data_IF_551921090823
#
_entry.id   IF_551921090823
#
_cell.length_a   1.000
_cell.length_b   1.000
_cell.length_c   1.000
_cell.angle_alpha   90.00
_cell.angle_beta   90.00
_cell.angle_gamma   90.00
#
_symmetry.space_group_name_H-M   'P 1'
#
loop_
_entity.id
_entity.type
_entity.pdbx_description
1 polymer ?
#
# COMPACT_ATOMS: atom_id res chain seq x y z
N UNK A 1 -9.04 -10.24 12.78
CA UNK A 1 -8.36 -9.85 11.84
C UNK A 1 -7.28 -8.95 12.76
N UNK A 2 -5.69 -8.73 12.05
CA UNK A 2 -4.85 -8.26 13.13
C UNK A 2 -5.72 -6.05 12.51
N UNK A 3 -5.37 -5.79 13.15
CA UNK A 3 -6.09 -3.79 13.22
C UNK A 3 -5.84 -3.15 12.10
N UNK A 4 -3.97 -3.46 12.44
CA UNK A 4 -2.71 -2.90 11.45
C UNK A 4 -3.07 -3.63 9.74
N UNK A 5 -3.87 -4.57 9.31
CA UNK A 5 -4.66 -4.93 8.14
C UNK A 5 -5.53 -3.67 7.56
N UNK A 6 -6.89 -3.79 8.80
CA UNK A 6 -7.51 -2.55 8.09
C UNK A 6 -6.81 -1.17 7.99
N UNK A 7 -6.23 -0.68 8.85
CA UNK A 7 -5.72 0.89 8.38
C UNK A 7 -4.98 0.99 7.13
N UNK A 8 -4.02 0.00 6.76
CA UNK A 8 -3.67 -0.20 5.68
C UNK A 8 -4.55 -0.04 4.74
N UNK A 9 -5.84 -0.57 4.97
CA UNK A 9 -6.29 -1.12 4.00
C UNK A 9 -7.42 0.48 3.27
N UNK A 10 -7.85 0.91 4.47
CA UNK A 10 -8.18 2.74 4.38
C UNK A 10 -7.01 3.46 4.13
N UNK A 11 -5.94 3.76 4.23
CA UNK A 11 -4.34 4.41 3.73
C UNK A 11 -4.31 4.26 2.35
N UNK A 12 -4.63 3.28 1.71
CA UNK A 12 -4.29 2.83 0.03
C UNK A 12 -5.62 3.35 -0.57
N UNK A 13 -7.31 3.52 0.44
CA UNK A 13 -8.30 3.57 -0.19
C UNK A 13 -8.50 5.32 -0.55
N UNK A 14 -7.81 5.71 0.39
CA UNK A 14 -7.23 7.08 1.12
C UNK A 14 -6.78 7.70 -0.11
N UNK A 15 -5.71 6.67 -0.38
CA UNK A 15 -4.96 7.60 -1.27
C UNK A 15 -5.39 7.58 -2.84
N UNK A 16 -6.00 6.40 -3.45
CA UNK A 16 -6.95 6.13 -4.95
C UNK A 16 -7.96 7.43 -5.15
N UNK A 17 -8.41 7.64 -4.08
CA UNK A 17 -9.88 8.64 -3.88
C UNK A 17 -9.18 9.94 -4.21
N UNK A 18 -7.81 10.22 -3.20
CA UNK A 18 -6.93 11.64 -3.48
C UNK A 18 -6.60 11.92 -5.03
N UNK A 19 -6.11 11.09 -5.41
CA UNK A 19 -5.58 10.68 -6.74
C UNK A 19 -6.98 10.85 -7.76
N UNK A 20 -7.59 10.22 -7.57
CA UNK A 20 -9.05 10.99 -8.70
C UNK A 20 -9.57 12.36 -8.13
N UNK A 21 -9.24 12.34 -7.33
CA UNK A 21 -9.99 14.24 -6.93
C UNK A 21 -8.82 15.11 -7.23
N UNK A 22 -7.63 14.77 -7.28
CA UNK A 22 -6.48 15.67 -7.98
C UNK A 22 -6.80 15.81 -9.77
N UNK A 23 -6.65 14.32 -10.20
CA UNK A 23 -7.53 14.36 -11.36
C UNK A 23 -8.25 15.10 -11.94
N UNK A 24 -9.70 14.91 -11.56
CA UNK A 24 -11.05 15.29 -11.52
C UNK A 24 -11.07 17.08 -11.24
N UNK A 25 -10.30 17.17 -10.17
CA UNK A 25 -9.98 18.92 -9.75
C UNK A 25 -9.48 19.48 -10.91
N UNK A 26 -8.54 18.96 -11.40
CA UNK A 26 -7.67 19.79 -12.52
C UNK A 26 -7.72 19.04 -13.98
N UNK A 27 -8.57 18.30 -14.57
CA UNK A 27 -9.35 18.05 -15.42
C UNK A 27 -10.77 19.57 -15.85
N UNK A 28 -11.19 19.37 -14.57
CA UNK A 28 -12.42 20.34 -14.80
C UNK A 28 -11.98 21.17 -14.30
N UNK A 29 -11.56 21.76 -13.11
CA UNK A 29 -11.59 23.54 -13.09
C UNK A 29 -10.51 24.28 -13.16
N UNK A 30 -8.89 23.16 -13.85
CA UNK A 30 -7.88 24.25 -14.60
C UNK A 30 -7.95 23.58 -16.17
N UNK A 31 -8.58 23.25 -16.52
CA UNK A 31 -9.26 22.84 -18.44
C UNK A 31 -10.09 23.87 -18.78
N UNK A 32 -10.71 25.27 -17.77
CA UNK A 32 -11.23 25.99 -18.89
C UNK A 32 -11.31 26.35 -19.89
N UNK A 33 -11.53 25.68 -20.91
CA UNK A 33 -11.61 25.13 -22.27
C UNK A 33 -13.54 25.24 -22.59
N UNK A 34 -14.03 26.55 -23.10
CA UNK A 34 -14.99 27.08 -23.23
C UNK A 34 -14.91 26.73 -24.61
N UNK A 35 -15.39 25.51 -25.01
CA UNK A 35 -15.61 25.47 -26.75
C UNK A 35 -16.87 25.82 -27.22
N UNK A 36 -17.01 26.97 -26.98
CA UNK A 36 -18.14 27.90 -27.64
C UNK A 36 -18.19 28.29 -28.95
N UNK A 37 -17.68 27.73 -30.18
CA UNK A 37 -17.85 28.09 -31.65
C UNK A 37 -16.20 28.62 -31.69
N UNK A 38 -15.70 27.42 -32.01
CA UNK A 38 -14.09 28.53 -33.15
C UNK A 38 -14.58 28.79 -34.54
N UNK A 39 -14.66 30.59 -34.18
CA UNK A 39 -14.74 31.11 -35.05
C UNK A 39 -13.22 31.38 -35.43
N UNK A 40 -12.31 30.96 -37.09
CA UNK A 40 -11.32 30.57 -37.36
C UNK A 40 -10.72 32.13 -37.15
N UNK A 41 -10.46 32.98 -36.87
CA UNK A 41 -10.12 34.29 -36.39
C UNK A 41 -9.94 34.21 -35.20
N UNK A 42 -10.23 33.59 -33.99
CA UNK A 42 -9.92 33.45 -32.70
C UNK A 42 -8.65 32.08 -32.68
N UNK A 43 -7.63 31.25 -33.36
CA UNK A 43 -6.80 30.62 -33.77
C UNK A 43 -5.46 31.35 -33.21
N UNK A 44 -5.64 32.57 -33.26
CA UNK A 44 -4.50 33.41 -32.44
C UNK A 44 -4.64 33.65 -31.10
N UNK A 45 -5.82 33.64 -30.54
CA UNK A 45 -6.68 33.72 -29.02
C UNK A 45 -6.29 32.50 -28.58
N UNK A 46 -6.96 30.91 -28.80
CA UNK A 46 -6.43 30.20 -28.58
C UNK A 46 -5.11 29.86 -27.81
N UNK A 47 -3.84 30.81 -28.51
CA UNK A 47 -2.75 31.04 -27.57
C UNK A 47 -2.96 31.10 -26.07
N UNK A 48 -4.56 31.58 -25.47
CA UNK A 48 -4.55 31.86 -23.83
C UNK A 48 -5.42 30.59 -23.42
N UNK A 49 -4.90 29.33 -24.07
CA UNK A 49 -4.96 28.09 -22.92
C UNK A 49 -4.29 28.55 -21.74
N UNK A 50 -3.76 30.12 -20.79
CA UNK A 50 -3.33 30.23 -20.28
C UNK A 50 -3.57 29.39 -19.25
N UNK A 51 -2.46 28.43 -18.83
CA UNK A 51 -2.45 27.62 -17.43
C UNK A 51 -2.38 28.36 -16.16
N UNK A 52 -3.19 28.12 -15.68
CA UNK A 52 -3.48 28.93 -14.36
C UNK A 52 -2.23 29.15 -13.35
N UNK A 53 -1.30 28.24 -13.79
CA UNK A 53 -0.31 28.37 -12.90
C UNK A 53 0.99 29.23 -13.50
N UNK A 54 0.84 29.62 -14.63
CA UNK A 54 2.04 30.73 -15.39
C UNK A 54 1.44 32.22 -15.67
N UNK A 55 2.86 33.07 -15.10
CA UNK A 55 2.40 34.21 -15.71
C UNK A 55 2.94 34.48 -16.81
N UNK A 56 3.64 33.98 -17.89
CA UNK A 56 4.33 33.87 -18.85
C UNK A 56 3.44 33.02 -20.00
N UNK A 57 3.36 33.81 -21.19
CA UNK A 57 2.53 32.94 -22.41
C UNK A 57 3.14 31.90 -23.18
N UNK A 58 4.53 31.95 -22.65
CA UNK A 58 5.39 30.97 -23.18
C UNK A 58 5.04 29.47 -22.16
N UNK A 59 4.69 29.30 -21.12
CA UNK A 59 4.39 28.30 -19.82
C UNK A 59 3.82 27.56 -20.35
N UNK A 60 3.01 26.79 -21.46
CA UNK A 60 2.65 25.89 -22.29
C UNK A 60 2.88 24.68 -21.33
N UNK A 61 4.64 24.55 -21.31
CA UNK A 61 5.23 23.73 -20.59
C UNK A 61 5.09 22.95 -19.03
N UNK A 62 4.43 24.36 -18.71
CA UNK A 62 4.25 23.85 -17.19
C UNK A 62 3.16 23.61 -17.04
N UNK A 63 1.67 23.50 -17.38
CA UNK A 63 0.64 22.61 -17.82
C UNK A 63 0.44 21.01 -18.65
N UNK A 64 1.26 21.44 -19.31
CA UNK A 64 1.46 19.90 -20.14
C UNK A 64 2.03 19.22 -18.83
N UNK A 65 3.61 19.80 -18.02
CA UNK A 65 4.28 19.19 -17.09
C UNK A 65 3.04 18.39 -16.27
N UNK A 66 2.03 19.75 -15.32
CA UNK A 66 1.46 18.95 -14.52
C UNK A 66 0.19 18.19 -15.02
N UNK A 67 0.29 18.35 -16.02
CA UNK A 67 -0.98 16.80 -16.48
C UNK A 67 -0.41 15.59 -16.96
N UNK A 68 1.03 15.22 -17.00
CA UNK A 68 2.07 14.32 -17.43
C UNK A 68 2.09 13.88 -15.95
N UNK A 69 2.80 14.87 -14.97
CA UNK A 69 2.46 14.54 -13.81
C UNK A 69 1.38 13.85 -13.08
N UNK A 70 0.36 14.44 -12.97
CA UNK A 70 -0.88 14.07 -12.52
C UNK A 70 -1.33 12.18 -13.39
N UNK A 71 -0.82 12.36 -14.72
CA UNK A 71 -1.15 10.91 -15.72
C UNK A 71 -0.34 9.95 -15.16
N UNK A 72 0.77 10.20 -15.04
CA UNK A 72 1.95 9.56 -14.32
C UNK A 72 1.70 8.89 -13.20
N UNK A 73 1.02 9.86 -11.84
CA UNK A 73 0.54 9.82 -10.95
C UNK A 73 -0.47 8.70 -10.50
N UNK A 74 -0.96 8.65 -11.30
CA UNK A 74 -2.67 8.27 -11.31
C UNK A 74 -2.24 7.01 -11.99
N UNK A 75 -1.03 6.83 -13.08
CA UNK A 75 -0.61 4.86 -13.42
C UNK A 75 0.39 4.53 -12.72
N UNK A 76 1.11 5.31 -12.21
CA UNK A 76 1.97 5.21 -10.83
C UNK A 76 1.22 4.00 -9.44
N UNK A 77 -0.05 5.10 -9.61
CA UNK A 77 -0.53 4.61 -8.20
C UNK A 77 -1.56 3.12 -8.09
N UNK A 78 -2.38 3.18 -10.07
CA UNK A 78 -2.72 2.17 -10.22
C UNK A 78 -1.85 0.81 -10.36
N UNK A 79 -0.88 1.28 -10.62
CA UNK A 79 0.28 -0.31 -10.89
C UNK A 79 1.05 -0.27 -9.54
N UNK A 80 0.60 0.39 -8.72
CA UNK A 80 1.32 -0.05 -7.32
C UNK A 80 -0.23 -0.89 -6.32
N UNK A 81 -1.23 0.00 -6.73
CA UNK A 81 -2.79 -1.16 -6.38
C UNK A 81 -2.61 -2.47 -6.89
N UNK A 82 -2.19 -2.50 -7.97
CA UNK A 82 -2.25 -4.16 -8.70
C UNK A 82 -1.06 -4.65 -8.32
N UNK A 83 0.10 -4.37 -8.30
CA UNK A 83 1.27 -4.71 -7.34
C UNK A 83 1.06 -5.61 -6.19
N UNK A 84 0.05 -4.64 -5.04
CA UNK A 84 -0.44 -4.65 -4.26
C UNK A 84 -1.51 -5.65 -3.83
N UNK A 85 -2.13 -6.16 -4.82
CA UNK A 85 -2.88 -7.05 -5.02
C UNK A 85 -2.08 -8.32 -5.19
N UNK A 86 -1.69 -8.35 -5.93
CA UNK A 86 -0.33 -9.65 -7.02
C UNK A 86 0.29 -9.94 -5.49
N UNK A 87 0.85 -9.11 -4.81
CA UNK A 87 1.58 -9.12 -3.63
C UNK A 87 1.12 -10.04 -2.08
N UNK A 88 -0.02 -9.89 -1.99
CA UNK A 88 -1.03 -10.06 -0.68
C UNK A 88 -1.54 -12.03 -0.49
N UNK A 89 -1.22 -11.97 -1.65
CA UNK A 89 -1.80 -13.84 -1.90
C UNK A 89 -0.22 -14.32 -1.54
N UNK A 90 1.27 -13.86 -1.39
CA UNK A 90 2.70 -14.49 -1.76
C UNK A 90 3.17 -14.35 -0.65
N UNK A 91 2.72 -13.47 0.32
CA UNK A 91 4.11 -13.04 1.58
C UNK A 91 3.91 -13.26 3.13
N UNK A 92 4.17 -14.95 3.15
CA UNK A 92 4.42 -15.29 4.40
C UNK A 92 6.09 -15.24 4.58
N UNK A 93 6.98 -14.09 4.22
CA UNK A 93 8.05 -14.33 3.85
C UNK A 93 9.18 -12.69 3.32
N UNK A 94 9.25 -12.05 4.87
CA UNK A 94 10.17 -11.40 4.94
C UNK A 94 10.15 -10.02 3.94
N UNK A 95 10.62 -10.20 2.60
CA UNK A 95 11.23 -9.58 1.50
C UNK A 95 9.48 -8.17 0.92
N UNK A 96 8.96 -8.70 0.85
CA UNK A 96 7.19 -8.02 0.68
C UNK A 96 7.40 -6.58 1.42
N UNK A 97 7.39 -6.66 2.52
CA UNK A 97 7.09 -5.13 3.29
C UNK A 97 8.63 -4.40 2.98
N UNK A 98 9.67 -5.04 2.35
CA UNK A 98 11.14 -3.73 1.96
C UNK A 98 10.43 -3.27 0.55
N UNK A 99 9.81 -4.03 -0.65
CA UNK A 99 9.15 -4.03 -1.57
C UNK A 99 8.64 -2.86 -1.51
N UNK A 100 6.89 -3.08 -0.68
CA UNK A 100 6.50 -1.76 -0.41
C UNK A 100 6.63 -0.50 0.19
N UNK A 101 8.01 -0.74 0.95
CA UNK A 101 8.22 0.50 1.37
C UNK A 101 9.40 1.58 0.21
N UNK A 102 9.89 0.70 -0.21
CA UNK A 102 10.72 1.24 -1.63
C UNK A 102 9.69 1.81 -2.37
N UNK A 103 8.55 1.25 -2.73
CA UNK A 103 7.57 1.56 -3.49
C UNK A 103 6.43 2.96 -2.93
N UNK A 104 6.73 3.10 -1.47
CA UNK A 104 5.80 3.91 -1.17
C UNK A 104 6.91 5.39 -0.86
N UNK A 105 8.38 4.90 -1.08
CA UNK A 105 8.78 6.02 -0.58
C UNK A 105 9.46 6.62 -1.73
N UNK A 106 9.35 6.40 -3.14
CA UNK A 106 9.41 6.63 -4.41
C UNK A 106 8.31 7.30 -4.41
N UNK A 107 6.94 6.91 -4.26
CA UNK A 107 5.49 7.29 -4.60
C UNK A 107 5.50 8.60 -3.04
N UNK A 108 5.94 8.95 -2.29
CA UNK A 108 6.28 10.15 -0.99
C UNK A 108 7.15 10.90 -1.95
N UNK A 109 8.15 10.97 -2.48
CA UNK A 109 8.95 11.50 -2.93
C UNK A 109 8.44 12.06 -4.20
N UNK A 110 8.02 12.01 -5.01
CA UNK A 110 7.27 11.90 -5.95
C UNK A 110 6.51 13.09 -5.54
N UNK A 111 5.33 12.72 -4.97
CA UNK A 111 3.91 13.61 -4.60
C UNK A 111 4.80 14.57 -3.91
N UNK A 112 5.64 14.37 -3.14
CA UNK A 112 6.33 15.71 -2.54
C UNK A 112 6.74 17.12 -3.56
N UNK A 113 7.43 16.44 -4.59
CA UNK A 113 8.58 17.12 -5.45
C UNK A 113 6.59 17.93 -6.79
N UNK A 114 5.88 17.18 -6.64
CA UNK A 114 5.07 17.37 -7.44
C UNK A 114 3.95 18.46 -6.18
N UNK A 115 4.00 18.62 -4.69
CA UNK A 115 3.47 19.39 -3.99
C UNK A 115 4.45 20.70 -4.09
N UNK A 116 5.64 20.80 -3.37
CA UNK A 116 6.67 21.63 -4.43
C UNK A 116 6.12 22.77 -5.70
N UNK A 117 6.68 22.03 -6.50
CA UNK A 117 5.77 23.09 -7.45
C UNK A 117 4.97 23.36 -7.45
N UNK A 118 3.98 22.70 -7.16
CA UNK A 118 2.35 23.06 -6.97
C UNK A 118 2.38 24.29 -6.15
N UNK A 119 2.54 24.28 -5.26
CA UNK A 119 3.06 25.57 -4.39
C UNK A 119 3.80 26.47 -4.61
N UNK A 120 5.02 26.23 -5.23
CA UNK A 120 5.64 27.07 -5.70
C UNK A 120 5.06 28.65 -6.71
N UNK A 121 4.43 27.79 -7.61
CA UNK A 121 3.61 28.38 -8.88
C UNK A 121 1.97 28.73 -8.65
N UNK A 122 1.21 28.04 -7.57
CA UNK A 122 0.03 28.17 -6.99
C UNK A 122 0.06 29.11 -5.95
N UNK A 123 1.00 29.60 -5.22
CA UNK A 123 0.79 30.86 -4.14
C UNK A 123 1.13 32.17 -4.48
N UNK A 124 2.16 32.37 -5.58
CA UNK A 124 1.91 33.70 -6.41
C UNK A 124 0.62 33.97 -7.02
N UNK A 125 0.38 33.24 -8.08
CA UNK A 125 -0.75 33.33 -8.70
C UNK A 125 -1.88 33.20 -8.04
N UNK A 126 -2.46 33.06 -6.71
CA UNK A 126 -3.46 33.51 -6.14
C UNK A 126 -3.40 34.74 -5.39
N UNK A 127 -2.19 35.53 -5.01
CA UNK A 127 -1.53 36.78 -4.56
C UNK A 127 -1.86 37.83 -5.81
N UNK A 128 -1.49 37.51 -7.16
CA UNK A 128 -1.69 38.00 -8.25
C UNK A 128 -3.37 38.15 -8.50
N UNK A 129 -4.18 37.61 -7.84
CA UNK A 129 -5.69 37.98 -7.86
C UNK A 129 -6.36 36.90 -8.76
N UNK A 130 -5.89 35.64 -9.27
CA UNK A 130 -6.24 35.06 -10.52
C UNK A 130 -7.22 34.27 -10.13
N UNK A 131 -8.43 34.11 -11.12
CA UNK A 131 -9.36 33.32 -10.61
C UNK A 131 -9.37 31.91 -10.44
N UNK A 132 -10.44 31.24 -9.30
CA UNK A 132 -10.15 29.80 -8.92
C UNK A 132 -9.06 29.76 -8.14
N UNK A 133 -9.08 31.01 -7.10
CA UNK A 133 -7.87 30.50 -5.86
C UNK A 133 -8.26 29.48 -4.85
N UNK A 134 -9.66 29.18 -4.65
CA UNK A 134 -10.20 27.90 -4.03
C UNK A 134 -9.39 26.38 -4.20
N UNK A 135 -9.04 26.29 -5.81
CA UNK A 135 -9.36 25.16 -5.93
C UNK A 135 -7.73 25.27 -6.41
N UNK A 136 -7.16 25.74 -7.16
CA UNK A 136 -5.59 26.00 -6.55
C UNK A 136 -5.12 25.51 -5.26
N UNK A 137 -5.75 26.29 -4.13
CA UNK A 137 -5.09 25.82 -2.72
C UNK A 137 -5.43 24.26 -2.66
N UNK A 138 -6.77 23.84 -3.14
CA UNK A 138 -7.41 22.80 -2.87
C UNK A 138 -6.09 21.13 -3.32
N UNK A 139 -5.93 21.86 -4.35
CA UNK A 139 -4.60 21.17 -5.54
C UNK A 139 -3.45 20.44 -5.03
N UNK A 140 -2.98 21.76 -4.48
CA UNK A 140 -1.57 21.91 -3.88
C UNK A 140 -1.52 21.05 -2.55
N UNK A 141 -2.72 21.65 -1.55
CA UNK A 141 -2.65 21.05 -0.16
C UNK A 141 -2.81 19.45 -0.10
N UNK A 142 -4.20 18.79 -1.63
CA UNK A 142 -4.57 17.19 -1.64
C UNK A 142 -3.07 16.75 -2.41
N UNK A 143 -2.38 17.32 -2.71
CA UNK A 143 -0.68 16.83 -3.25
C UNK A 143 0.48 16.64 -2.09
N UNK A 144 0.13 17.58 -1.14
CA UNK A 144 1.27 17.37 0.56
C UNK A 144 0.63 15.80 1.38
N UNK A 145 -1.38 15.91 1.00
CA UNK A 145 -1.57 14.95 2.03
C UNK A 145 -1.42 13.78 1.80
N UNK A 146 -1.43 13.64 -0.28
CA UNK A 146 -0.91 12.59 -0.86
C UNK A 146 0.79 12.11 -0.25
N UNK A 147 1.45 13.01 -0.42
CA UNK A 147 2.90 13.20 0.37
C UNK A 147 2.89 12.42 1.40
N UNK A 148 2.01 12.91 2.38
CA UNK A 148 2.20 12.60 3.74
C UNK A 148 1.53 11.04 4.05
N UNK A 149 0.35 10.90 2.96
CA UNK A 149 0.15 9.15 3.34
C UNK A 149 1.14 8.50 2.23
N UNK A 150 1.60 8.35 1.49
CA UNK A 150 2.63 7.66 1.35
C UNK A 150 3.86 7.54 2.23
N UNK A 151 4.41 8.64 2.99
CA UNK A 151 5.15 8.67 4.08
C UNK A 151 4.52 7.49 5.24
N UNK A 152 3.07 7.91 5.60
CA UNK A 152 2.93 7.05 6.49
C UNK A 152 2.74 5.74 6.19
N UNK A 153 2.52 5.39 4.91
CA UNK A 153 2.18 4.29 4.44
C UNK A 153 3.52 3.49 4.67
N UNK A 154 5.45 4.12 4.23
CA UNK A 154 6.43 3.46 4.43
C UNK A 154 6.73 2.97 5.70
N UNK A 155 6.17 4.50 6.93
CA UNK A 155 6.68 4.54 8.07
C UNK A 155 6.12 2.72 8.68
N UNK A 156 4.52 2.88 8.55
CA UNK A 156 3.85 1.75 8.72
C UNK A 156 4.28 0.39 8.22
N UNK A 157 5.25 0.49 7.22
CA UNK A 157 5.83 -0.62 6.22
C UNK A 157 7.10 -0.98 7.35
N UNK A 158 7.77 0.15 7.37
CA UNK A 158 8.73 -0.18 8.40
C UNK A 158 8.81 -0.92 9.73
N UNK A 159 7.67 -0.42 10.29
CA UNK A 159 7.21 -0.50 11.46
C UNK A 159 6.65 -1.84 12.06
N UNK A 160 6.18 -2.57 10.77
CA UNK A 160 5.85 -4.06 10.50
C UNK A 160 7.20 -4.94 10.04
N UNK A 161 7.98 -4.59 9.47
CA UNK A 161 9.40 -5.41 9.26
C UNK A 161 10.41 -5.50 10.56
N UNK A 162 10.35 -4.24 10.88
CA UNK A 162 11.27 -4.38 12.13
C UNK A 162 10.66 -4.09 13.53
N UNK A 163 9.45 -4.48 13.56
CA UNK A 163 9.04 -4.67 14.75
C UNK A 163 9.25 -5.91 15.88
N UNK A 164 9.39 -6.21 17.07
CA UNK A 164 9.83 -7.44 17.41
C UNK A 164 8.98 -8.62 16.98
N UNK A 165 9.40 -9.54 16.47
CA UNK A 165 9.30 -10.76 15.97
C UNK A 165 8.29 -11.41 17.47
N UNK A 166 7.04 -11.33 17.21
CA UNK A 166 6.27 -11.81 17.98
C UNK A 166 6.19 -12.84 17.17
N UNK A 167 7.71 -13.89 17.67
CA UNK A 167 7.77 -15.19 17.57
C UNK A 167 6.73 -16.04 17.88
N UNK A 168 5.29 -16.86 17.03
CA UNK A 168 4.51 -17.06 17.49
C UNK A 168 4.40 -18.31 18.49
N UNK A 169 4.38 -18.02 20.08
CA UNK A 169 4.53 -18.69 21.29
C UNK A 169 3.84 -19.44 21.06
N UNK A 170 2.22 -18.92 20.51
CA UNK A 170 0.99 -19.74 20.13
C UNK A 170 1.61 -20.99 18.97
N UNK A 171 2.42 -21.08 18.38
CA UNK A 171 2.76 -22.06 17.34
C UNK A 171 3.69 -22.98 18.43
N UNK A 172 4.74 -22.57 19.39
CA UNK A 172 5.50 -23.34 19.66
C UNK A 172 4.76 -24.18 20.99
N UNK A 173 3.88 -23.17 21.31
CA UNK A 173 3.06 -23.60 22.50
C UNK A 173 2.10 -24.98 21.66
N UNK A 174 1.31 -25.15 20.69
CA UNK A 174 0.91 -26.22 20.11
C UNK A 174 1.60 -27.16 19.72
N UNK A 175 2.92 -26.76 18.93
CA UNK A 175 3.75 -27.80 18.55
C UNK A 175 4.35 -28.77 20.10
N UNK A 176 4.55 -27.83 21.11
CA UNK A 176 4.86 -28.56 22.58
C UNK A 176 3.75 -29.10 22.86
N UNK A 177 2.44 -28.96 22.89
CA UNK A 177 1.56 -29.88 23.48
C UNK A 177 0.72 -30.62 22.48
N UNK A 178 1.42 -30.71 21.34
CA UNK A 178 1.29 -32.30 20.51
C UNK A 178 2.51 -33.05 20.43
N UNK A 179 3.48 -32.30 20.58
CA UNK A 179 4.84 -33.55 21.16
C UNK A 179 4.66 -34.48 22.49
N UNK A 180 3.70 -32.91 23.44
CA UNK A 180 3.73 -34.16 24.59
C UNK A 180 2.46 -35.18 25.01
N UNK A 181 1.44 -34.38 23.70
CA UNK A 181 0.01 -35.38 23.18
C UNK A 181 0.65 -37.08 23.19
N UNK A 182 2.05 -36.86 22.03
CA UNK A 182 2.38 -37.88 21.27
C UNK A 182 2.98 -39.11 22.46
N UNK A 183 4.16 -37.99 22.92
CA UNK A 183 5.04 -38.44 24.34
C UNK A 183 4.02 -39.42 25.14
N UNK A 184 3.07 -39.06 25.73
CA UNK A 184 2.23 -39.41 26.16
C UNK A 184 1.36 -40.76 25.52
N UNK A 185 0.90 -40.81 24.13
CA UNK A 185 0.34 -41.90 23.63
C UNK A 185 1.17 -43.12 23.39
N UNK A 186 3.14 -42.86 23.00
CA UNK A 186 4.32 -43.69 23.32
C UNK A 186 4.42 -44.69 24.58
N UNK A 187 4.38 -43.64 25.44
CA UNK A 187 4.45 -43.98 26.98
C UNK A 187 3.26 -44.90 27.47
N UNK A 188 1.79 -44.84 27.31
CA UNK A 188 0.70 -45.99 27.27
C UNK A 188 1.17 -47.23 26.20
N UNK A 189 1.28 -47.08 25.13
CA UNK A 189 1.58 -48.01 24.53
C UNK A 189 2.44 -49.11 25.06
N UNK A 190 3.79 -48.42 25.34
CA UNK A 190 4.84 -49.40 25.91
C UNK A 190 4.11 -50.12 27.11
N UNK A 191 3.45 -49.65 27.81
CA UNK A 191 3.13 -49.73 29.14
C UNK A 191 1.70 -51.03 29.21
N UNK A 192 1.28 -50.87 28.09
CA UNK A 192 0.54 -52.04 27.58
C UNK A 192 0.98 -53.15 26.81
N UNK A 193 2.14 -53.09 26.10
CA UNK A 193 2.88 -54.07 25.81
C UNK A 193 3.71 -55.14 26.60
N UNK A 194 4.22 -54.56 27.33
CA UNK A 194 4.89 -54.73 28.96
C UNK A 194 3.91 -55.59 29.79
N UNK A 195 2.72 -55.30 30.04
CA UNK A 195 1.53 -56.23 30.61
C UNK A 195 1.58 -57.54 29.57
N UNK A 196 1.44 -57.29 28.38
CA UNK A 196 1.13 -58.76 27.72
C UNK A 196 2.42 -59.73 27.81
N UNK A 197 3.71 -58.98 27.50
CA UNK A 197 5.07 -59.96 27.78
C UNK A 197 5.15 -60.48 29.00
N UNK A 198 4.35 -59.86 30.01
CA UNK A 198 4.76 -60.14 31.87
C UNK A 198 4.50 -61.43 32.04
N UNK A 199 3.02 -61.45 31.15
CA UNK A 199 2.50 -63.04 31.12
C UNK A 199 2.76 -64.21 31.24
N UNK A 200 3.83 -64.04 29.79
CA UNK A 200 4.86 -65.27 29.37
C UNK A 200 5.70 -65.65 29.92
N UNK A 201 6.43 -65.17 31.12
CA UNK A 201 8.05 -65.22 32.09
C UNK A 201 7.04 -65.48 33.04
N UNK A 202 5.82 -65.65 33.59
CA UNK A 202 5.18 -66.32 34.46
C UNK A 202 5.03 -67.70 34.13
N UNK A 203 5.20 -68.24 32.80
CA UNK A 203 4.69 -69.96 32.35
C UNK A 203 5.81 -70.39 31.99
N UNK A 204 6.83 -70.71 32.57
CA UNK A 204 8.34 -71.40 32.44
C UNK A 204 7.87 -72.62 31.20
N UNK A 205 6.51 -73.31 31.02
CA UNK A 205 6.50 -74.69 30.36
C UNK A 205 4.97 -74.76 29.86
N UNK A 206 4.99 -73.71 28.82
CA UNK A 206 3.68 -73.79 27.89
C UNK A 206 3.11 -75.03 26.72
N UNK A 207 4.85 -76.03 27.11
CA UNK A 207 4.49 -76.95 25.94
C UNK A 207 5.25 -78.57 27.04
N UNK A 208 4.22 -78.65 28.12
CA UNK A 208 4.19 -79.79 28.65
C UNK A 208 2.83 -80.23 28.37
N UNK A 209 1.81 -81.14 27.34
CA UNK A 209 1.80 -82.60 27.79
C UNK A 209 1.08 -82.90 26.77
N UNK A 210 1.52 -84.16 25.56
CA UNK A 210 0.41 -84.71 25.39
C UNK A 210 1.22 -86.19 24.46
N UNK A 211 2.03 -87.04 25.37
CA UNK A 211 2.53 -88.59 24.55
C UNK A 211 1.76 -89.24 25.62
#
# INVERSE_FOLDING_TARGET
MRPTSWLLSSVHLLQVGLAAFVLIATAVHLQGITWESVDSDLINTVQNAQCLLGKDANSSTLCTYTYIVAGASMGASILLSILLCITCDCCGRGCAGLLDAILGGVGAAWWAIAAAVLTRYGVPANQDGWPQENWRIAVFVSSWVMAGLFGLGVLLSIFKCCGPREEKVEGAGRSFKRMKEEEAARTAQLAAQRSRYGQFQTNPRPYSSAV
#
